data_IF_922513784658
#
_entry.id   IF_922513784658
#
_cell.length_a   1.000
_cell.length_b   1.000
_cell.length_c   1.000
_cell.angle_alpha   90.00
_cell.angle_beta   90.00
_cell.angle_gamma   90.00
#
_symmetry.space_group_name_H-M   'P 1'
#
loop_
_entity.id
_entity.type
_entity.pdbx_description
1 polymer ?
#
# COMPACT_ATOMS: atom_id res chain seq x y z
N UNK A 1 19.64 -11.63 12.00
CA UNK A 1 18.35 -10.78 12.18
C UNK A 1 17.72 -11.29 10.87
N UNK A 2 16.16 -11.70 11.46
CA UNK A 2 15.32 -12.08 9.98
C UNK A 2 14.67 -10.58 9.89
N UNK A 3 14.95 -10.76 8.48
CA UNK A 3 13.87 -9.71 7.73
C UNK A 3 12.61 -10.34 7.56
N UNK A 4 11.51 -8.88 7.96
CA UNK A 4 10.11 -8.97 7.99
C UNK A 4 9.69 -8.82 6.14
N UNK A 5 9.34 -10.06 5.59
CA UNK A 5 9.12 -9.85 4.71
C UNK A 5 7.49 -9.98 4.52
N UNK A 6 7.11 -9.54 4.07
CA UNK A 6 5.36 -9.73 4.23
C UNK A 6 4.76 -10.32 2.67
N UNK A 7 4.09 -11.52 2.45
CA UNK A 7 3.33 -11.51 1.80
C UNK A 7 2.38 -10.83 0.80
N UNK A 8 2.17 -10.76 -0.44
CA UNK A 8 1.58 -9.63 -1.53
C UNK A 8 1.03 -10.52 -2.69
N UNK A 9 0.25 -9.87 -2.36
CA UNK A 9 -0.49 -10.03 -4.66
C UNK A 9 -0.43 -9.00 -5.00
N UNK A 10 -0.38 -8.38 -6.35
CA UNK A 10 -0.77 -7.70 -6.99
C UNK A 10 -1.85 -7.51 -7.83
N UNK A 11 -2.22 -5.83 -7.60
CA UNK A 11 -3.65 -5.85 -8.39
C UNK A 11 -3.12 -5.54 -9.81
N UNK A 12 -4.52 -5.65 -10.65
CA UNK A 12 -4.30 -5.54 -12.03
C UNK A 12 -3.60 -4.09 -12.47
N UNK A 13 -3.77 -3.25 -12.14
CA UNK A 13 -2.70 -1.87 -11.99
C UNK A 13 -1.68 -1.92 -11.42
N UNK A 14 -1.02 -3.04 -11.54
CA UNK A 14 0.35 -3.21 -10.79
C UNK A 14 0.55 -2.87 -9.78
N UNK A 15 0.05 -2.50 -8.47
CA UNK A 15 0.33 -2.39 -7.05
C UNK A 15 0.24 -3.26 -6.48
N UNK A 16 1.18 -3.85 -5.78
CA UNK A 16 1.71 -5.02 -4.93
C UNK A 16 1.25 -4.41 -3.23
N UNK A 17 0.69 -5.29 -3.00
CA UNK A 17 -0.19 -5.29 -1.41
C UNK A 17 -0.19 -6.50 -0.39
N UNK A 18 -0.05 -6.03 0.63
CA UNK A 18 -0.40 -7.02 1.48
C UNK A 18 -2.03 -6.83 1.87
N UNK A 19 -2.41 -7.85 2.65
CA UNK A 19 -3.81 -8.07 3.02
C UNK A 19 -3.80 -8.71 3.80
N UNK A 20 -4.72 -8.21 5.43
CA UNK A 20 -4.36 -8.86 6.94
C UNK A 20 -5.76 -8.53 7.36
N UNK A 21 -6.31 -9.08 8.24
CA UNK A 21 -7.14 -8.46 9.65
C UNK A 21 -8.29 -8.80 8.74
N UNK A 22 -9.63 -8.49 9.51
CA UNK A 22 -10.89 -7.78 9.32
C UNK A 22 -11.45 -7.18 10.06
N UNK A 23 -12.52 -6.41 9.63
CA UNK A 23 -13.05 -5.25 9.29
C UNK A 23 -13.41 -4.00 9.03
N UNK A 24 -13.40 -2.94 9.50
CA UNK A 24 -13.13 -1.81 8.54
C UNK A 24 -11.62 -1.30 7.87
N UNK A 25 -11.66 -1.00 6.81
CA UNK A 25 -10.15 -0.88 5.89
C UNK A 25 -10.01 0.31 5.98
N UNK A 26 -8.59 -0.11 6.40
CA UNK A 26 -6.97 0.76 6.46
C UNK A 26 -6.23 0.52 5.30
N UNK A 27 -5.64 1.82 4.63
CA UNK A 27 -4.89 1.70 3.46
C UNK A 27 -3.63 2.03 4.36
N UNK A 28 -2.54 1.32 4.12
CA UNK A 28 -1.16 2.28 4.40
C UNK A 28 -0.25 2.05 3.61
N UNK A 29 0.49 3.98 3.35
CA UNK A 29 1.08 4.37 2.40
C UNK A 29 2.62 4.79 2.82
N UNK A 30 3.47 3.93 2.21
CA UNK A 30 4.79 4.20 2.68
C UNK A 30 5.59 5.67 2.15
N UNK A 31 6.69 6.49 2.95
CA UNK A 31 7.28 7.00 2.05
C UNK A 31 8.24 6.34 0.85
N UNK A 32 9.24 7.45 0.36
CA UNK A 32 9.83 7.15 -0.76
C UNK A 32 10.70 6.48 -0.04
N UNK A 33 11.37 5.59 -1.14
CA UNK A 33 12.39 4.74 -0.73
C UNK A 33 12.05 3.28 0.26
N UNK A 34 11.08 3.14 0.70
CA UNK A 34 10.49 2.35 1.35
C UNK A 34 9.35 1.84 0.85
N UNK A 35 9.01 0.19 1.81
CA UNK A 35 7.96 -0.01 0.84
C UNK A 35 7.21 -1.37 1.73
N UNK A 36 6.15 -1.71 1.79
CA UNK A 36 5.08 -2.33 2.49
C UNK A 36 5.49 -2.52 3.86
N UNK A 37 6.61 -3.12 4.03
CA UNK A 37 7.46 -3.59 5.28
C UNK A 37 7.64 -2.84 6.25
N UNK A 38 7.54 -1.37 5.69
CA UNK A 38 7.85 -0.42 7.15
C UNK A 38 6.33 -0.59 7.89
N UNK A 39 5.58 -1.08 7.82
CA UNK A 39 4.44 -1.05 8.22
C UNK A 39 3.75 -1.98 9.11
N UNK A 40 5.18 -3.00 9.34
CA UNK A 40 4.90 -4.04 9.61
C UNK A 40 4.67 -4.45 11.29
N UNK A 41 4.83 -3.77 12.26
CA UNK A 41 4.34 -3.26 13.39
C UNK A 41 3.06 -2.51 13.87
N UNK A 42 2.39 -1.72 12.75
CA UNK A 42 1.17 -0.99 12.38
C UNK A 42 0.12 -2.09 11.85
N UNK A 43 0.77 -3.02 11.35
CA UNK A 43 0.37 -4.69 10.59
C UNK A 43 -0.02 -5.57 11.78
N UNK A 44 0.73 -5.41 12.29
CA UNK A 44 0.60 -6.61 13.60
C UNK A 44 -0.66 -6.35 14.44
N UNK A 45 -0.57 -5.18 15.12
CA UNK A 45 -1.55 -4.11 15.78
C UNK A 45 -2.95 -4.07 15.37
N UNK A 46 -2.77 -3.35 14.41
CA UNK A 46 -4.19 -3.05 13.73
C UNK A 46 -4.95 -4.39 12.74
N UNK A 47 -4.69 -5.04 12.26
CA UNK A 47 -5.14 -6.23 11.96
C UNK A 47 -6.10 -7.10 13.05
N UNK A 48 -6.15 -6.60 14.03
CA UNK A 48 -6.82 -7.40 15.43
C UNK A 48 -8.42 -6.83 14.82
N UNK A 49 -8.39 -5.63 14.98
CA UNK A 49 -9.70 -4.81 14.42
C UNK A 49 -9.92 -4.48 13.33
N UNK A 50 -9.60 -4.32 11.96
CA UNK A 50 -9.01 -3.82 11.00
C UNK A 50 -8.83 -4.79 9.49
N UNK A 51 -9.32 -4.58 8.54
CA UNK A 51 -8.96 -4.90 7.18
C UNK A 51 -7.57 -4.17 7.38
N UNK A 52 -6.54 -4.38 6.90
CA UNK A 52 -4.97 -4.00 6.69
C UNK A 52 -4.51 -3.77 5.56
N UNK A 53 -4.80 -2.99 4.32
CA UNK A 53 -3.99 -3.05 2.97
C UNK A 53 -2.55 -2.17 3.15
N UNK A 54 -1.73 -3.01 2.96
CA UNK A 54 -0.42 -2.11 3.47
C UNK A 54 0.39 -2.33 1.66
N UNK A 55 0.73 -0.99 0.95
CA UNK A 55 0.61 -1.56 -0.61
C UNK A 55 2.39 -0.47 -0.40
N UNK A 56 2.64 -1.04 -1.72
CA UNK A 56 3.71 -0.80 -2.15
C UNK A 56 3.77 0.57 -3.56
N UNK A 57 4.09 1.33 -3.10
CA UNK A 57 4.17 2.78 -4.62
C UNK A 57 4.57 2.22 -5.30
N UNK A 58 4.37 2.48 -6.53
CA UNK A 58 4.64 2.48 -7.88
C UNK A 58 6.38 2.49 -8.11
N UNK A 59 7.20 1.50 -8.90
CA UNK A 59 8.21 1.40 -8.61
C UNK A 59 9.11 1.11 -7.17
N UNK A 60 8.58 0.69 -6.57
CA UNK A 60 8.78 0.50 -4.47
C UNK A 60 8.18 -0.84 -4.69
N UNK A 61 9.28 -2.30 -3.90
CA UNK A 61 9.13 -3.12 -3.41
C UNK A 61 8.46 -4.12 -4.39
N UNK A 62 7.31 -4.24 -4.61
CA UNK A 62 6.91 -5.40 -5.84
C UNK A 62 5.99 -4.77 -6.99
N UNK A 63 5.47 -3.75 -6.60
CA UNK A 63 4.63 -2.70 -7.50
C UNK A 63 5.57 -2.05 -8.76
N UNK A 64 4.81 -2.33 -9.69
CA UNK A 64 5.39 -2.27 -11.14
C UNK A 64 5.79 -0.70 -10.91
N UNK A 65 6.68 -0.17 -11.95
CA UNK A 65 7.27 0.99 -12.65
C UNK A 65 5.65 1.91 -13.64
N UNK A 66 6.01 3.50 -12.57
CA UNK A 66 5.03 3.73 -13.51
C UNK A 66 5.81 4.40 -14.85
N UNK A 67 4.73 4.10 -15.65
CA UNK A 67 5.23 4.30 -17.36
C UNK A 67 5.71 5.75 -17.56
N UNK A 68 5.53 6.68 -16.94
CA UNK A 68 5.70 8.18 -17.03
C UNK A 68 7.43 8.28 -16.73
N UNK A 69 8.20 8.91 -17.59
CA UNK A 69 9.69 8.76 -17.18
C UNK A 69 10.11 9.84 -16.25
N UNK A 70 9.26 10.73 -15.94
CA UNK A 70 9.15 11.61 -14.71
C UNK A 70 7.58 12.10 -14.24
N UNK A 71 7.63 10.49 -13.26
CA UNK A 71 6.71 10.59 -12.95
C UNK A 71 6.28 11.95 -11.39
N UNK A 72 5.09 12.71 -12.10
CA UNK A 72 4.25 13.80 -10.76
C UNK A 72 3.67 13.24 -9.63
N UNK A 73 3.59 13.74 -8.61
CA UNK A 73 2.27 13.11 -7.61
C UNK A 73 1.06 12.60 -7.75
N UNK A 74 0.71 13.20 -8.25
CA UNK A 74 -0.55 12.86 -9.07
C UNK A 74 -0.38 11.63 -9.53
N UNK A 75 0.70 11.06 -10.55
CA UNK A 75 0.81 10.32 -11.20
C UNK A 75 0.92 8.90 -10.20
N UNK A 76 1.25 8.84 -8.69
CA UNK A 76 1.01 8.14 -7.53
C UNK A 76 -0.43 7.58 -7.16
N UNK A 77 -0.98 9.10 -6.93
CA UNK A 77 -2.19 8.88 -6.37
C UNK A 77 -2.98 8.41 -7.48
N UNK A 78 -2.87 8.71 -8.46
CA UNK A 78 -3.84 7.76 -9.18
C UNK A 78 -3.96 6.44 -8.87
N UNK A 79 -2.58 5.65 -9.50
CA UNK A 79 -2.22 4.31 -9.41
C UNK A 79 -3.20 4.02 -7.72
N UNK A 80 -3.34 4.81 -6.72
CA UNK A 80 -3.50 4.67 -5.46
C UNK A 80 -5.17 4.35 -5.30
N UNK A 81 -5.45 5.54 -6.24
CA UNK A 81 -7.20 5.91 -6.37
C UNK A 81 -7.70 4.60 -7.06
N UNK A 82 -7.35 4.31 -7.95
CA UNK A 82 -7.26 2.68 -8.67
C UNK A 82 -7.28 1.64 -8.17
N UNK A 83 -6.53 1.63 -7.36
CA UNK A 83 -6.20 0.36 -6.71
C UNK A 83 -7.36 -0.06 -5.63
N UNK A 84 -7.67 1.52 -4.92
CA UNK A 84 -9.08 1.34 -3.77
C UNK A 84 -10.06 0.82 -4.78
N UNK A 85 -10.68 1.23 -5.79
CA UNK A 85 -11.55 1.23 -6.73
C UNK A 85 -11.37 -0.43 -7.26
N UNK A 86 -10.34 -0.52 -7.31
CA UNK A 86 -10.35 -1.70 -8.36
C UNK A 86 -10.69 -2.83 -7.29
N UNK A 87 -10.38 -2.96 -5.80
CA UNK A 87 -10.63 -3.64 -5.06
C UNK A 87 -11.96 -3.71 -3.96
N UNK A 88 -12.51 -2.71 -4.71
CA UNK A 88 -13.94 -2.30 -3.95
C UNK A 88 -13.90 -2.16 -2.52
N UNK A 89 -12.62 -0.77 -1.95
CA UNK A 89 -12.64 -0.68 -0.61
C UNK A 89 -13.42 0.55 -0.20
N UNK A 90 -14.20 0.39 0.66
CA UNK A 90 -15.00 1.87 0.43
C UNK A 90 -15.02 2.73 2.09
N UNK A 91 -14.72 3.87 2.23
CA UNK A 91 -14.66 4.56 3.24
C UNK A 91 -13.27 4.11 3.78
N UNK A 92 -11.66 3.66 3.51
CA UNK A 92 -11.00 3.58 3.93
C UNK A 92 -10.57 4.78 4.76
N UNK A 93 -9.91 4.05 5.61
CA UNK A 93 -9.15 5.29 6.86
C UNK A 93 -7.59 5.23 5.66
N UNK A 94 -7.43 6.81 5.20
CA UNK A 94 -5.85 6.55 4.61
C UNK A 94 -4.56 6.98 5.83
N UNK A 95 -3.72 5.98 5.73
CA UNK A 95 -2.22 6.49 6.69
C UNK A 95 -1.39 6.55 5.99
N UNK A 96 -0.79 7.70 5.88
CA UNK A 96 0.60 7.76 5.07
C UNK A 96 2.06 8.30 5.32
N UNK A 97 2.97 8.50 5.59
CA UNK A 97 4.19 8.57 5.94
C UNK A 97 4.82 9.35 4.57
N UNK A 98 5.39 10.31 5.40
CA UNK A 98 6.21 11.66 4.37
C UNK A 98 5.66 11.30 2.64
N UNK A 99 6.10 11.24 1.75
CA UNK A 99 5.32 11.02 0.26
C UNK A 99 4.01 10.53 0.18
N UNK A 100 3.51 9.38 1.20
CA UNK A 100 2.44 8.73 1.28
C UNK A 100 1.73 9.54 2.04
N UNK A 101 1.99 10.50 2.55
CA UNK A 101 1.16 11.58 3.24
C UNK A 101 0.30 12.71 1.46
#
# INVERSE_FOLDING_TARGET
MISMILQKNKSQNGIAFHKSGKGNPIVLIHGLGLSAECWYKQISFLKKDYTVYALDLPGHGKSDLLSQAKPLLKNYSNKIIDFIKDKKIIKPILIGHSLGA
#
